data_IF_072541652034
#
_entry.id   IF_072541652034
#
_cell.length_a   1.000
_cell.length_b   1.000
_cell.length_c   1.000
_cell.angle_alpha   90.00
_cell.angle_beta   90.00
_cell.angle_gamma   90.00
#
_symmetry.space_group_name_H-M   'P 1'
#
loop_
_entity.id
_entity.type
_entity.pdbx_description
1 polymer ?
#
# COMPACT_ATOMS: atom_id res chain seq x y z
N UNK A 1 17.86 12.84 -26.70
CA UNK A 1 17.43 11.65 -25.63
C UNK A 1 18.74 12.26 -24.82
N UNK A 2 20.02 11.85 -24.99
CA UNK A 2 21.32 11.81 -24.35
C UNK A 2 21.52 13.01 -23.18
N UNK A 3 21.45 14.42 -23.97
CA UNK A 3 21.62 15.78 -23.09
C UNK A 3 20.73 15.63 -22.19
N UNK A 4 19.41 14.82 -21.74
CA UNK A 4 18.02 15.21 -20.98
C UNK A 4 18.79 13.87 -19.98
N UNK A 5 18.95 12.92 -20.35
CA UNK A 5 19.09 11.63 -19.23
C UNK A 5 20.65 11.94 -18.34
N UNK A 6 21.50 12.90 -18.80
CA UNK A 6 22.88 13.45 -18.47
C UNK A 6 22.47 14.72 -17.29
N UNK A 7 21.39 15.52 -17.82
CA UNK A 7 20.82 16.34 -17.33
C UNK A 7 20.49 16.18 -15.96
N UNK A 8 19.14 15.07 -15.85
CA UNK A 8 18.83 14.30 -14.85
C UNK A 8 19.30 13.85 -14.05
N UNK A 9 20.48 12.86 -14.38
CA UNK A 9 21.33 12.29 -13.31
C UNK A 9 22.41 13.42 -13.11
N UNK A 10 22.30 14.33 -13.55
CA UNK A 10 23.44 16.06 -13.12
C UNK A 10 22.48 16.76 -11.76
N UNK A 11 21.44 16.64 -11.88
CA UNK A 11 20.45 16.87 -11.41
C UNK A 11 19.90 16.39 -9.81
N UNK A 12 19.91 14.73 -9.80
CA UNK A 12 19.73 13.99 -9.01
C UNK A 12 21.01 13.55 -8.39
N UNK A 13 22.37 13.40 -8.80
CA UNK A 13 23.54 13.28 -8.48
C UNK A 13 24.95 14.35 -8.58
N UNK A 14 24.57 15.35 -8.79
CA UNK A 14 25.38 16.31 -8.40
C UNK A 14 27.60 16.04 -8.33
N UNK A 15 27.19 14.96 -7.43
CA UNK A 15 28.72 14.67 -7.26
C UNK A 15 29.41 13.68 -8.23
N UNK A 16 28.87 13.04 -8.78
CA UNK A 16 29.44 11.67 -9.48
C UNK A 16 29.02 12.20 -10.87
N UNK A 17 27.30 13.01 -11.46
CA UNK A 17 27.65 12.86 -12.76
C UNK A 17 28.17 14.27 -13.56
N UNK A 18 28.68 14.65 -14.61
CA UNK A 18 28.99 15.32 -15.07
C UNK A 18 28.63 16.83 -15.71
N UNK A 19 28.58 18.02 -15.09
CA UNK A 19 28.15 19.02 -15.45
C UNK A 19 27.55 19.02 -16.73
N UNK A 20 26.34 19.51 -17.05
CA UNK A 20 26.10 20.15 -18.73
C UNK A 20 26.60 21.07 -18.71
N UNK A 21 27.55 20.85 -19.84
CA UNK A 21 28.57 22.57 -19.93
C UNK A 21 27.25 23.75 -20.53
N UNK A 22 26.33 23.45 -21.00
CA UNK A 22 25.22 24.16 -21.90
C UNK A 22 24.10 25.37 -20.85
N UNK A 23 24.63 25.06 -19.38
CA UNK A 23 23.70 25.52 -18.20
C UNK A 23 24.20 26.06 -17.91
N UNK A 24 23.35 27.18 -17.10
CA UNK A 24 24.70 27.85 -15.62
C UNK A 24 23.94 27.72 -14.41
N UNK A 25 25.37 27.43 -13.67
CA UNK A 25 25.16 26.28 -12.62
C UNK A 25 24.01 26.65 -11.73
N UNK A 26 23.60 28.08 -11.30
CA UNK A 26 22.57 28.66 -10.34
C UNK A 26 21.66 28.57 -10.60
N UNK A 27 21.18 28.18 -12.32
CA UNK A 27 19.76 27.84 -12.84
C UNK A 27 19.61 26.57 -12.28
N UNK A 28 20.65 25.60 -12.42
CA UNK A 28 20.75 24.22 -11.92
C UNK A 28 20.21 23.85 -10.61
N UNK A 29 21.13 25.01 -9.61
CA UNK A 29 21.07 24.55 -8.44
C UNK A 29 19.47 25.05 -7.87
N UNK A 30 19.04 26.05 -8.27
CA UNK A 30 17.80 26.27 -8.52
C UNK A 30 16.42 25.30 -8.67
N UNK A 31 16.98 25.02 -9.66
CA UNK A 31 15.73 23.34 -10.65
C UNK A 31 16.22 22.91 -9.79
N UNK A 32 17.29 21.95 -9.21
CA UNK A 32 17.20 20.77 -8.71
C UNK A 32 16.89 21.06 -7.27
N UNK A 33 16.96 22.07 -5.91
CA UNK A 33 16.03 22.52 -5.23
C UNK A 33 14.68 22.37 -5.32
N UNK A 34 14.22 22.90 -6.19
CA UNK A 34 13.00 23.06 -6.43
C UNK A 34 12.13 21.56 -6.30
N UNK A 35 12.99 21.12 -7.61
CA UNK A 35 12.36 19.80 -7.78
C UNK A 35 12.18 18.84 -6.46
N UNK A 36 13.21 18.41 -5.78
CA UNK A 36 13.58 18.13 -4.48
C UNK A 36 12.51 18.81 -3.36
N UNK A 37 12.30 19.91 -3.32
CA UNK A 37 11.38 20.52 -2.55
C UNK A 37 9.87 19.96 -3.10
N UNK A 38 9.56 19.93 -3.73
CA UNK A 38 8.06 18.89 -4.78
C UNK A 38 8.19 18.30 -3.90
N UNK A 39 8.90 17.10 -4.30
CA UNK A 39 9.17 15.79 -4.31
C UNK A 39 8.98 14.89 -2.67
N UNK A 40 9.52 16.08 -1.99
CA UNK A 40 9.23 15.89 -0.63
C UNK A 40 8.34 16.82 0.23
N UNK A 41 7.73 17.16 -0.62
CA UNK A 41 6.17 17.96 -0.21
C UNK A 41 5.28 16.88 -0.76
N UNK A 42 5.11 15.93 -2.17
CA UNK A 42 4.39 15.09 -2.25
C UNK A 42 4.39 13.42 -1.18
N UNK A 43 5.63 13.63 -1.05
CA UNK A 43 5.85 12.53 0.26
C UNK A 43 5.66 12.80 1.50
N UNK A 44 5.23 14.13 1.91
CA UNK A 44 4.77 14.62 3.34
C UNK A 44 3.58 14.21 2.95
N UNK A 45 3.15 14.83 1.98
CA UNK A 45 1.46 14.52 1.83
C UNK A 45 0.49 12.90 1.71
N UNK A 46 1.69 12.25 0.96
CA UNK A 46 1.30 10.84 1.10
C UNK A 46 1.41 9.94 1.74
N UNK A 47 2.49 10.60 3.10
CA UNK A 47 2.98 10.00 4.29
C UNK A 47 3.18 10.18 5.97
N UNK A 48 1.70 11.10 5.87
CA UNK A 48 1.80 12.36 6.90
C UNK A 48 2.06 11.63 8.05
N UNK A 49 1.32 10.50 8.65
CA UNK A 49 2.33 9.52 10.08
C UNK A 49 3.40 8.88 9.86
N UNK A 50 4.04 8.46 8.56
CA UNK A 50 5.47 8.58 8.59
C UNK A 50 6.20 9.45 8.88
N UNK A 51 5.81 11.11 7.99
CA UNK A 51 6.57 12.22 9.06
C UNK A 51 6.68 12.61 9.63
N UNK A 52 5.32 12.36 10.51
CA UNK A 52 5.10 12.74 11.59
C UNK A 52 5.88 12.09 12.92
N UNK A 53 6.19 10.56 12.85
CA UNK A 53 6.92 10.05 13.71
C UNK A 53 8.34 10.10 13.85
N UNK A 54 8.93 10.50 12.39
CA UNK A 54 10.09 10.47 12.10
C UNK A 54 11.17 11.86 12.57
N UNK A 55 11.84 12.19 13.14
CA UNK A 55 12.61 13.49 13.45
C UNK A 55 12.86 14.09 11.66
N UNK A 56 12.73 15.50 12.34
CA UNK A 56 13.13 16.29 10.75
C UNK A 56 14.05 15.63 10.13
N UNK A 57 14.92 15.34 10.95
CA UNK A 57 16.37 15.30 10.17
C UNK A 57 16.42 13.54 9.29
N UNK A 58 15.56 12.79 10.10
CA UNK A 58 15.22 11.58 9.58
C UNK A 58 14.41 11.23 8.31
N UNK A 59 13.27 12.29 8.60
CA UNK A 59 12.39 12.06 7.35
C UNK A 59 13.20 12.95 6.41
N UNK A 60 13.66 13.92 6.47
CA UNK A 60 14.80 14.54 5.47
C UNK A 60 15.54 13.71 4.56
N UNK A 61 16.46 13.44 5.29
CA UNK A 61 17.69 11.62 5.24
C UNK A 61 16.95 10.85 4.04
N UNK A 62 15.70 10.57 4.36
CA UNK A 62 14.85 9.43 3.92
C UNK A 62 14.29 10.42 2.51
N UNK A 63 13.64 11.41 2.43
CA UNK A 63 13.51 11.71 0.91
C UNK A 63 14.83 12.08 0.09
N UNK A 64 15.95 12.58 0.81
CA UNK A 64 17.18 12.91 -0.13
C UNK A 64 17.49 11.81 -0.68
N UNK A 65 17.99 10.62 -0.14
CA UNK A 65 18.39 9.10 -0.20
C UNK A 65 17.08 8.67 -1.42
N UNK A 66 15.81 8.67 -1.52
CA UNK A 66 15.03 8.44 -2.46
C UNK A 66 15.25 9.36 -3.54
N UNK A 67 15.23 10.59 -3.13
CA UNK A 67 15.67 11.55 -4.77
C UNK A 67 16.81 11.22 -5.32
N UNK A 68 17.67 10.44 -4.74
CA UNK A 68 19.24 10.37 -5.61
C UNK A 68 19.06 8.95 -5.99
N UNK A 69 18.88 8.15 -5.27
CA UNK A 69 18.92 6.70 -5.64
C UNK A 69 17.71 5.87 -6.38
N UNK A 70 16.56 6.89 -6.14
CA UNK A 70 15.28 5.96 -6.73
C UNK A 70 15.14 6.70 -8.24
N UNK A 71 15.40 5.99 -9.75
CA UNK A 71 15.15 6.46 -10.72
C UNK A 71 13.95 6.51 -10.77
N UNK A 72 12.99 7.54 -10.74
CA UNK A 72 11.45 7.45 -10.73
C UNK A 72 11.33 7.11 -12.32
N UNK A 73 10.66 5.84 -12.13
CA UNK A 73 9.81 5.49 -14.04
C UNK A 73 8.76 6.29 -14.43
N UNK A 74 7.91 6.85 -13.96
CA UNK A 74 7.06 7.85 -13.84
C UNK A 74 7.51 9.30 -13.83
N UNK A 75 7.13 10.17 -14.71
CA UNK A 75 6.91 11.46 -14.93
C UNK A 75 5.32 12.36 -14.25
N UNK A 76 4.79 11.42 -13.47
CA UNK A 76 3.89 12.21 -13.04
C UNK A 76 3.75 12.45 -11.16
N UNK A 77 3.52 13.27 -11.17
CA UNK A 77 3.80 13.49 -9.13
C UNK A 77 2.57 12.55 -8.72
N UNK A 78 1.64 12.08 -9.38
CA UNK A 78 0.54 10.97 -8.75
C UNK A 78 1.55 9.89 -8.19
N UNK A 79 1.88 9.53 -8.96
CA UNK A 79 2.69 8.10 -8.93
C UNK A 79 4.07 8.08 -7.37
N UNK A 80 4.47 9.28 -7.41
CA UNK A 80 5.41 9.15 -6.86
C UNK A 80 4.75 8.81 -5.44
N UNK A 81 3.61 8.42 -4.51
CA UNK A 81 3.87 7.31 -3.61
C UNK A 81 4.13 6.17 -3.74
N UNK A 82 3.68 5.57 -4.97
CA UNK A 82 3.99 4.02 -5.26
C UNK A 82 5.10 3.94 -5.70
N UNK A 83 6.16 5.09 -5.99
CA UNK A 83 7.24 4.73 -6.37
C UNK A 83 7.94 5.16 -4.77
N UNK A 84 7.63 5.50 -4.22
CA UNK A 84 8.57 5.42 -2.44
C UNK A 84 8.15 4.70 -1.98
N UNK A 85 7.25 3.16 -1.86
CA UNK A 85 6.78 2.17 -1.45
C UNK A 85 7.92 0.87 -2.38
N UNK A 86 8.37 1.12 -4.04
CA UNK A 86 9.24 0.31 -4.38
C UNK A 86 10.63 0.74 -4.02
N UNK A 87 11.13 2.04 -3.55
CA UNK A 87 12.40 1.89 -3.08
C UNK A 87 12.43 1.93 -1.54
N UNK A 88 11.84 1.89 -0.78
CA UNK A 88 11.54 1.54 0.71
C UNK A 88 11.91 0.06 0.43
N UNK A 89 10.99 -0.91 0.21
CA UNK A 89 11.21 -2.10 -0.05
C UNK A 89 12.22 -2.39 -0.93
N UNK A 90 13.28 -1.91 -1.88
CA UNK A 90 13.73 -2.86 -2.40
C UNK A 90 15.32 -2.14 -2.54
N UNK A 91 15.37 -0.83 -1.88
CA UNK A 91 16.57 -0.18 -2.12
C UNK A 91 17.07 0.40 -1.02
N UNK A 92 15.53 1.02 0.16
CA UNK A 92 16.50 1.79 1.50
C UNK A 92 16.83 0.18 2.63
N UNK A 93 16.43 -0.63 2.24
CA UNK A 93 16.18 -1.62 3.50
C UNK A 93 17.93 -2.44 3.22
N UNK A 94 18.57 -2.18 2.18
CA UNK A 94 19.78 -2.64 1.57
C UNK A 94 20.40 -1.34 2.15
N UNK A 95 20.50 -0.35 2.44
CA UNK A 95 20.86 0.87 2.22
C UNK A 95 21.66 1.00 4.26
N UNK A 96 22.90 0.89 4.04
CA UNK A 96 23.66 1.25 5.80
C UNK A 96 23.19 2.54 6.34
N UNK A 97 22.70 3.26 5.86
CA UNK A 97 21.93 5.14 6.26
C UNK A 97 20.45 4.51 7.18
N UNK A 98 19.72 2.99 6.71
CA UNK A 98 18.71 2.51 6.86
C UNK A 98 19.05 2.03 8.44
N UNK A 99 19.69 1.82 9.00
CA UNK A 99 19.85 1.69 10.56
C UNK A 99 19.44 2.60 11.27
N UNK A 100 19.14 3.61 11.29
CA UNK A 100 18.11 4.30 12.38
C UNK A 100 16.66 4.67 11.60
N UNK A 101 16.14 3.73 10.36
CA UNK A 101 14.85 3.60 10.25
C UNK A 101 13.83 2.54 11.00
N UNK A 102 12.79 3.15 11.64
CA UNK A 102 11.69 2.04 12.28
C UNK A 102 11.19 1.03 12.00
N UNK A 103 11.43 0.16 12.42
CA UNK A 103 11.10 -1.28 11.86
C UNK A 103 10.13 -1.36 11.22
N UNK A 104 8.99 -1.03 11.30
CA UNK A 104 8.07 -0.50 10.54
C UNK A 104 7.72 0.24 9.71
N UNK A 105 8.96 0.99 9.52
CA UNK A 105 9.01 2.09 8.36
C UNK A 105 8.14 1.53 6.81
N UNK A 106 8.39 0.55 6.56
CA UNK A 106 7.75 0.15 5.15
C UNK A 106 6.58 -0.51 5.24
N UNK A 107 5.81 -1.11 6.24
CA UNK A 107 4.59 -1.59 6.61
C UNK A 107 3.62 -0.21 6.87
N UNK A 108 4.39 1.08 7.37
CA UNK A 108 3.36 2.13 7.53
C UNK A 108 2.80 2.69 6.33
N UNK A 109 4.36 3.21 5.69
CA UNK A 109 4.29 3.27 4.56
C UNK A 109 3.24 2.68 3.77
N UNK A 110 3.04 1.46 3.59
CA UNK A 110 2.39 0.33 3.49
C UNK A 110 0.93 0.70 3.14
N UNK A 111 0.75 1.05 4.43
CA UNK A 111 -0.28 1.33 5.07
C UNK A 111 -1.07 2.29 4.80
N UNK A 112 -0.17 3.58 4.60
CA UNK A 112 -0.84 5.07 4.60
C UNK A 112 -1.24 5.18 2.35
N UNK A 113 -0.17 3.92 1.89
CA UNK A 113 -0.54 4.48 0.52
C UNK A 113 -1.88 3.59 0.13
N UNK A 114 -2.03 2.64 0.82
CA UNK A 114 -3.33 1.57 0.53
C UNK A 114 -4.34 2.50 0.85
N UNK A 115 -4.66 3.26 1.48
CA UNK A 115 -5.67 4.74 1.87
C UNK A 115 -5.75 5.17 0.76
N UNK A 116 -4.53 6.24 0.52
CA UNK A 116 -4.49 6.42 -1.16
C UNK A 116 -5.38 5.64 -1.98
N UNK A 117 -4.62 4.74 -2.40
CA UNK A 117 -4.84 3.97 -4.02
C UNK A 117 -6.77 3.84 -3.59
N UNK A 118 -6.96 3.11 -2.58
CA UNK A 118 -8.72 3.05 -2.11
C UNK A 118 -9.19 4.02 -2.76
N UNK A 119 -9.17 5.41 -2.53
CA UNK A 119 -9.63 6.92 -2.31
C UNK A 119 -9.47 7.14 -3.92
N UNK A 120 -8.64 6.62 -4.68
CA UNK A 120 -8.82 7.39 -6.15
C UNK A 120 -9.14 5.88 -7.00
N UNK A 121 -9.06 4.52 -6.16
CA UNK A 121 -9.93 4.06 -7.49
C UNK A 121 -11.28 3.86 -7.75
N UNK A 122 -11.34 3.74 -9.30
CA UNK A 122 -12.79 3.86 -10.07
C UNK A 122 -13.71 3.57 -9.31
N UNK A 123 -15.02 3.56 -8.94
CA UNK A 123 -16.21 2.67 -8.82
C UNK A 123 -16.19 1.92 -10.10
N UNK A 124 -17.03 0.66 -10.52
CA UNK A 124 -17.13 -0.29 -11.14
C UNK A 124 -18.34 -0.79 -10.57
N UNK A 125 -19.56 -0.48 -11.85
CA UNK A 125 -20.57 -1.19 -11.63
C UNK A 125 -21.23 -2.78 -11.82
N UNK A 126 -21.47 -3.57 -10.41
CA UNK A 126 -21.13 -4.88 -10.66
C UNK A 126 -23.11 -5.22 -10.60
N UNK A 127 -23.27 -6.90 -11.14
CA UNK A 127 -24.35 -7.27 -11.09
C UNK A 127 -24.86 -7.70 -9.59
N UNK A 128 -25.98 -7.57 -9.50
CA UNK A 128 -26.59 -7.50 -7.92
C UNK A 128 -26.40 -9.29 -7.57
N UNK A 129 -25.62 -9.31 -6.41
CA UNK A 129 -25.79 -10.66 -5.71
C UNK A 129 -27.32 -11.08 -5.07
N UNK A 130 -27.88 -12.28 -5.62
CA UNK A 130 -28.50 -12.72 -5.60
C UNK A 130 -28.88 -13.84 -4.03
N UNK A 131 -27.61 -15.19 -4.76
CA UNK A 131 -27.61 -15.93 -3.92
C UNK A 131 -25.91 -16.10 -3.62
N UNK A 132 -25.50 -15.42 -2.68
CA UNK A 132 -23.67 -15.51 -2.40
C UNK A 132 -23.02 -16.60 -2.50
N UNK A 133 -24.01 -17.82 -2.44
CA UNK A 133 -23.42 -19.37 -1.86
C UNK A 133 -22.83 -20.20 -3.00
N UNK A 134 -23.59 -19.89 -3.90
CA UNK A 134 -23.93 -20.32 -5.45
C UNK A 134 -23.26 -19.07 -6.67
N UNK A 135 -22.92 -18.33 -6.39
CA UNK A 135 -22.19 -17.47 -7.23
C UNK A 135 -20.84 -17.23 -7.31
N UNK A 136 -20.04 -17.13 -8.19
CA UNK A 136 -18.65 -16.53 -8.46
C UNK A 136 -18.52 -14.80 -7.49
N UNK A 137 -18.05 -14.64 -6.29
CA UNK A 137 -18.18 -12.88 -5.62
C UNK A 137 -16.23 -13.40 -6.05
N UNK A 138 -15.89 -12.00 -6.20
CA UNK A 138 -14.53 -11.45 -5.35
C UNK A 138 -14.52 -10.27 -4.76
N UNK A 139 -13.16 -9.85 -4.48
CA UNK A 139 -12.87 -8.62 -3.49
C UNK A 139 -12.97 -7.50 -4.43
N UNK A 140 -13.69 -6.41 -4.05
CA UNK A 140 -13.78 -5.28 -4.89
C UNK A 140 -12.43 -4.29 -5.05
N UNK A 141 -12.54 -3.65 -6.68
CA UNK A 141 -11.44 -2.61 -6.80
C UNK A 141 -10.87 -1.76 -5.26
N UNK A 142 -11.90 -1.39 -4.90
CA UNK A 142 -11.63 -0.68 -3.95
C UNK A 142 -11.99 -0.52 -2.60
N UNK A 143 -11.44 -2.23 -2.59
CA UNK A 143 -11.15 -3.16 -1.06
C UNK A 143 -9.64 -3.43 -1.70
N UNK A 144 -9.00 -3.18 -0.52
CA UNK A 144 -7.46 -3.89 -0.25
C UNK A 144 -7.35 -4.81 0.84
N UNK A 145 -6.67 -5.48 1.08
CA UNK A 145 -6.71 -6.35 2.20
C UNK A 145 -4.94 -6.73 2.49
N UNK A 146 -4.18 -6.86 3.56
CA UNK A 146 -2.81 -6.69 4.20
C UNK A 146 -2.91 -7.18 5.43
N UNK A 147 -1.82 -8.16 5.19
CA UNK A 147 -0.91 -8.63 7.07
C UNK A 147 -0.18 -7.86 7.01
N UNK A 148 0.54 -7.44 8.17
CA UNK A 148 1.54 -6.73 8.61
C UNK A 148 2.11 -7.43 10.19
N UNK A 149 3.56 -7.23 10.08
CA UNK A 149 3.91 -7.82 11.46
C UNK A 149 3.50 -6.74 12.90
N UNK A 150 3.90 -5.52 12.15
CA UNK A 150 3.35 -4.49 13.26
C UNK A 150 2.21 -4.36 13.26
N UNK A 151 1.30 -3.32 14.37
CA UNK A 151 -0.11 -3.23 14.22
C UNK A 151 0.09 -1.65 13.68
N UNK A 152 0.32 -1.61 12.15
CA UNK A 152 0.28 -0.12 11.50
C UNK A 152 -0.14 0.43 11.48
N UNK A 153 -1.99 0.23 11.61
CA UNK A 153 -2.98 0.98 12.32
C UNK A 153 -3.45 2.11 13.82
N UNK A 154 -2.16 1.58 14.47
CA UNK A 154 -1.96 2.04 16.05
C UNK A 154 -1.27 2.95 16.27
N UNK A 155 -0.45 2.80 14.86
CA UNK A 155 1.28 4.10 15.12
C UNK A 155 1.26 5.15 15.06
N UNK A 156 1.38 5.58 15.99
CA UNK A 156 1.50 7.26 16.36
C UNK A 156 2.45 7.73 17.04
N UNK A 157 2.63 8.95 17.13
CA UNK A 157 3.93 9.39 18.34
C UNK A 157 3.56 9.00 19.61
N UNK A 158 2.55 8.97 20.42
CA UNK A 158 2.55 7.80 21.59
C UNK A 158 2.73 6.38 21.39
N UNK A 159 3.11 5.54 20.57
CA UNK A 159 2.65 4.21 20.34
C UNK A 159 3.65 3.82 19.18
N UNK A 160 4.53 3.69 19.57
CA UNK A 160 5.93 3.01 18.44
C UNK A 160 6.83 1.89 18.90
N UNK A 161 5.96 0.84 18.75
CA UNK A 161 6.55 -0.86 18.99
C UNK A 161 8.27 -0.93 18.61
N UNK A 162 8.81 -1.08 19.39
CA UNK A 162 10.21 -1.21 19.43
C UNK A 162 10.56 -2.79 18.47
N UNK A 163 9.11 -3.67 19.23
CA UNK A 163 9.46 -5.39 18.76
C UNK A 163 7.81 -5.76 18.05
N UNK A 164 7.75 -6.55 16.96
CA UNK A 164 6.90 -7.22 16.55
C UNK A 164 6.19 -7.69 18.18
N UNK A 165 4.50 -7.50 17.77
CA UNK A 165 3.96 -8.90 18.85
C UNK A 165 3.98 -10.15 17.90
N UNK A 166 3.26 -11.07 19.11
CA UNK A 166 3.08 -12.36 18.77
C UNK A 166 2.83 -12.91 17.72
N UNK A 167 1.31 -11.71 17.38
CA UNK A 167 0.77 -12.01 16.06
C UNK A 167 0.62 -11.34 15.30
N UNK A 168 0.42 -11.29 13.73
CA UNK A 168 0.73 -10.56 12.78
C UNK A 168 -0.71 -9.71 13.09
N UNK A 169 -0.79 -8.13 12.42
CA UNK A 169 -2.20 -7.72 12.37
C UNK A 169 -2.56 -7.98 10.48
N UNK A 170 -4.04 -8.11 10.58
CA UNK A 170 -4.42 -8.11 9.10
C UNK A 170 -5.78 -7.31 9.06
N UNK A 171 -5.42 -6.10 8.15
CA UNK A 171 -6.26 -5.32 7.73
C UNK A 171 -7.12 -5.22 6.66
N UNK A 172 -8.37 -5.23 6.57
CA UNK A 172 -9.16 -4.48 5.08
C UNK A 172 -9.14 -3.03 5.21
N UNK A 173 -8.65 -2.32 3.77
CA UNK A 173 -8.69 -1.09 3.50
C UNK A 173 -9.48 -1.00 2.38
N UNK A 174 -10.84 -0.48 2.79
CA UNK A 174 -12.04 -0.26 1.71
C UNK A 174 -12.66 0.99 1.61
N UNK A 175 -13.42 1.25 0.30
CA UNK A 175 -14.11 2.47 0.57
C UNK A 175 -15.54 1.99 0.29
N UNK A 176 -15.90 2.33 1.48
CA UNK A 176 -17.52 1.89 1.85
C UNK A 176 -18.88 2.90 0.32
N UNK A 177 -19.88 1.68 0.66
CA UNK A 177 -20.83 2.37 -0.62
C UNK A 177 -21.00 4.22 -0.21
N UNK A 178 -20.98 4.54 1.01
CA UNK A 178 -20.76 6.17 1.38
C UNK A 178 -19.79 6.72 0.87
N UNK A 179 -18.68 6.58 -0.01
CA UNK A 179 -17.57 6.52 -0.57
C UNK A 179 -16.78 7.49 0.75
N UNK A 180 -16.79 6.94 1.95
CA UNK A 180 -15.87 6.46 2.73
C UNK A 180 -14.90 5.54 3.13
N UNK A 181 -13.91 5.95 3.49
CA UNK A 181 -12.36 4.79 3.43
C UNK A 181 -12.65 4.78 4.77
N UNK A 182 -12.67 3.24 5.30
CA UNK A 182 -12.81 2.54 6.43
C UNK A 182 -11.98 1.60 6.24
N UNK A 183 -11.36 1.06 8.04
CA UNK A 183 -10.74 0.36 8.08
C UNK A 183 -11.33 -0.97 8.96
N UNK A 184 -10.90 -2.32 8.67
CA UNK A 184 -11.38 -2.80 9.16
C UNK A 184 -10.06 -4.10 10.06
N UNK A 185 -9.67 -4.31 11.12
CA UNK A 185 -8.88 -5.56 11.93
C UNK A 185 -9.85 -6.77 11.18
N UNK A 186 -9.29 -7.84 10.74
CA UNK A 186 -10.09 -8.75 10.43
C UNK A 186 -9.23 -9.92 11.26
N UNK A 187 -9.76 -11.03 11.45
CA UNK A 187 -9.15 -12.18 11.38
C UNK A 187 -8.12 -13.13 10.84
N UNK A 188 -7.10 -13.95 10.74
CA UNK A 188 -6.22 -14.37 9.78
C UNK A 188 -7.78 -15.33 9.20
N UNK A 189 -8.40 -16.19 9.61
CA UNK A 189 -9.17 -16.86 8.63
C UNK A 189 -10.01 -16.12 7.70
N UNK A 190 -10.49 -14.59 7.98
CA UNK A 190 -11.40 -13.76 7.10
C UNK A 190 -10.08 -12.88 5.93
N UNK A 191 -8.94 -12.56 6.37
CA UNK A 191 -7.88 -12.32 5.81
C UNK A 191 -7.48 -13.88 4.47
N UNK A 192 -7.71 -15.03 5.06
CA UNK A 192 -7.51 -16.23 3.71
C UNK A 192 -8.59 -16.24 3.19
N UNK A 193 -9.64 -16.05 3.81
CA UNK A 193 -11.22 -15.71 3.02
C UNK A 193 -10.92 -15.04 1.59
N UNK A 194 -10.51 -13.73 2.12
CA UNK A 194 -10.33 -12.65 1.24
C UNK A 194 -9.59 -12.81 0.04
N UNK A 195 -8.50 -13.44 0.48
CA UNK A 195 -7.19 -13.67 -0.52
C UNK A 195 -7.67 -14.38 -1.71
N UNK A 196 -8.44 -15.81 -0.65
CA UNK A 196 -8.52 -16.65 -1.77
C UNK A 196 -10.29 -15.98 -2.53
N UNK A 197 -11.03 -14.97 -2.34
CA UNK A 197 -11.77 -14.21 -3.21
C UNK A 197 -10.94 -13.58 -4.31
N UNK A 198 -9.86 -12.89 -3.75
CA UNK A 198 -9.34 -11.84 -4.95
C UNK A 198 -8.87 -12.28 -6.13
N UNK A 199 -9.15 -11.56 -7.14
CA UNK A 199 -8.69 -11.97 -8.62
C UNK A 199 -9.77 -13.48 -8.99
N UNK A 200 -11.19 -13.76 -7.84
CA UNK A 200 -12.02 -14.84 -8.47
C UNK A 200 -12.88 -14.25 -9.64
N UNK A 201 -12.47 -14.86 -10.96
CA UNK A 201 -14.00 -14.67 -11.65
C UNK A 201 -14.82 -16.15 -11.49
N UNK A 202 -14.84 -17.00 -11.39
CA UNK A 202 -15.32 -18.30 -12.13
C UNK A 202 -15.47 -19.33 -10.72
N UNK A 203 -14.63 -19.87 -9.60
CA UNK A 203 -14.86 -20.78 -8.47
C UNK A 203 -16.45 -20.01 -7.80
N UNK A 204 -17.18 -20.90 -7.85
CA UNK A 204 -18.09 -20.18 -6.98
C UNK A 204 -18.43 -20.42 -5.48
N UNK A 205 -18.86 -19.22 -4.36
CA UNK A 205 -18.35 -19.11 -3.10
C UNK A 205 -18.27 -20.13 -2.23
N UNK A 206 -19.48 -21.21 -2.67
CA UNK A 206 -19.32 -22.39 -1.80
C UNK A 206 -18.10 -23.41 -2.17
N UNK A 207 -17.38 -23.29 -3.04
CA UNK A 207 -16.21 -24.02 -3.66
C UNK A 207 -14.74 -23.49 -2.46
N UNK A 208 -14.96 -22.77 -2.66
CA UNK A 208 -14.03 -21.16 -1.75
C UNK A 208 -14.02 -21.97 -0.65
N UNK A 209 -15.11 -21.60 0.07
CA UNK A 209 -15.43 -22.12 1.74
C UNK A 209 -15.29 -23.44 2.30
N UNK A 210 -15.17 -24.46 1.06
CA UNK A 210 -15.14 -25.43 1.47
C UNK A 210 -13.98 -25.75 0.82
N UNK A 211 -13.12 -25.55 0.48
CA UNK A 211 -11.39 -25.62 0.16
C UNK A 211 -10.76 -25.16 1.35
N UNK A 212 -10.96 -23.99 1.99
CA UNK A 212 -10.54 -23.09 2.95
C UNK A 212 -10.93 -24.10 4.51
N UNK A 213 -12.28 -24.66 4.88
CA UNK A 213 -12.49 -25.44 5.87
C UNK A 213 -11.01 -26.72 5.00
N UNK A 214 -11.27 -27.34 4.74
CA UNK A 214 -10.36 -28.39 4.49
C UNK A 214 -9.05 -28.25 5.10
N UNK A 215 -8.53 -26.93 4.55
CA UNK A 215 -7.28 -26.36 4.48
C UNK A 215 -7.03 -26.17 5.89
N UNK A 216 -8.12 -25.62 6.74
CA UNK A 216 -8.05 -25.06 8.19
C UNK A 216 -7.88 -25.94 9.63
N UNK A 217 -8.04 -27.63 8.64
CA UNK A 217 -8.21 -29.45 9.72
C UNK A 217 -9.56 -29.20 10.31
N UNK A 218 -10.33 -28.07 10.16
CA UNK A 218 -11.24 -27.77 11.37
C UNK A 218 -12.38 -29.16 11.73
N UNK A 219 -12.90 -29.71 12.89
CA UNK A 219 -12.95 -30.77 13.32
C UNK A 219 -14.62 -30.49 12.42
N UNK A 220 -15.46 -29.48 12.72
CA UNK A 220 -16.37 -29.23 11.64
C UNK A 220 -16.34 -28.47 10.52
N UNK A 221 -16.26 -28.72 9.17
CA UNK A 221 -15.86 -27.66 8.12
C UNK A 221 -17.54 -27.24 8.00
N UNK A 222 -18.11 -27.41 8.74
CA UNK A 222 -19.77 -26.81 8.38
C UNK A 222 -20.11 -25.67 8.89
N UNK A 223 -19.37 -25.43 10.03
CA UNK A 223 -18.78 -24.20 11.25
C UNK A 223 -18.52 -23.02 10.12
N UNK A 224 -17.07 -23.43 9.57
CA UNK A 224 -16.12 -22.87 8.78
C UNK A 224 -17.19 -22.34 7.38
N UNK A 225 -17.82 -22.93 7.34
CA UNK A 225 -18.38 -22.63 5.89
C UNK A 225 -19.55 -21.70 6.01
N UNK A 226 -20.71 -21.59 7.27
CA UNK A 226 -21.14 -21.07 7.76
C UNK A 226 -21.17 -19.76 7.90
N UNK A 227 -19.65 -19.55 9.17
CA UNK A 227 -19.48 -18.60 9.72
C UNK A 227 -18.64 -17.76 8.56
N UNK A 228 -18.18 -18.83 7.67
CA UNK A 228 -17.63 -17.82 6.08
C UNK A 228 -18.57 -17.26 5.30
N UNK A 229 -19.52 -17.81 5.00
CA UNK A 229 -21.05 -17.37 3.96
C UNK A 229 -21.55 -15.62 5.29
N UNK A 230 -21.53 -15.71 6.55
CA UNK A 230 -21.96 -14.79 7.51
C UNK A 230 -21.01 -13.35 6.99
N UNK A 231 -19.53 -13.92 7.28
CA UNK A 231 -18.86 -12.49 6.46
C UNK A 231 -18.67 -12.26 5.64
N UNK A 232 -18.98 -13.36 4.69
CA UNK A 232 -19.44 -12.63 3.19
C UNK A 232 -20.57 -11.86 3.03
N UNK A 233 -21.82 -12.40 3.21
CA UNK A 233 -22.47 -11.52 3.41
C UNK A 233 -22.73 -9.97 4.23
N UNK A 234 -21.76 -9.90 5.62
CA UNK A 234 -21.35 -8.46 6.05
C UNK A 234 -20.43 -7.58 4.91
N UNK A 235 -19.58 -8.31 4.43
CA UNK A 235 -18.61 -7.94 3.58
C UNK A 235 -19.35 -7.16 1.79
N UNK A 236 -20.63 -7.43 1.64
CA UNK A 236 -21.27 -6.98 0.78
C UNK A 236 -21.80 -6.20 0.76
N UNK A 237 -22.91 -6.04 2.31
CA UNK A 237 -22.95 -4.37 2.06
C UNK A 237 -22.01 -3.75 2.70
N UNK A 238 -20.95 -3.64 3.48
CA UNK A 238 -19.16 -3.09 3.37
C UNK A 238 -19.37 -2.47 2.13
N UNK A 239 -19.23 -3.44 0.92
CA UNK A 239 -19.33 -3.01 -0.56
C UNK A 239 -17.31 -3.45 -0.22
N UNK A 240 -17.06 -4.79 0.35
CA UNK A 240 -15.72 -5.34 0.33
C UNK A 240 -15.83 -6.41 -0.56
N UNK A 241 -16.62 -7.00 -1.11
CA UNK A 241 -16.87 -8.39 -1.82
C UNK A 241 -18.60 -7.88 -2.56
N UNK A 242 -17.81 -8.30 -3.96
CA UNK A 242 -19.05 -7.64 -5.26
C UNK A 242 -18.78 -9.46 -6.12
N UNK A 243 -19.90 -8.93 -6.82
CA UNK A 243 -19.96 -10.28 -8.01
C UNK A 243 -18.44 -10.39 -8.45
N UNK A 244 -18.39 -11.41 -9.04
CA UNK A 244 -17.29 -11.45 -10.44
C UNK A 244 -17.61 -10.60 -11.35
N UNK A 245 -16.83 -10.02 -12.15
CA UNK A 245 -17.26 -10.10 -13.41
C UNK A 245 -17.04 -11.16 -14.60
N UNK A 246 -17.71 -11.00 -15.05
CA UNK A 246 -18.17 -12.33 -16.60
C UNK A 246 -16.63 -12.05 -17.16
#
# INVERSE_FOLDING_TARGET
>A
MQTQHAFTRYIRDPKNAPKPSDIEERRINIYRDLLFTNIASALSDGFPVVKTICSEQQWENICRDFYHRHPSQSPYFSDIPQEFIHYLEHERTSNSDAIDDTPFLLELAHYEWLEFIVSITDDEAYPPISDPFNQALTVAPTALVAAYTYPVHKISPDFLPAEPPDQPTYLAVYRNIEHTICFLEITPTTHALLIALADNTSQLTKDILSTLAKNLQHPDPSVVIQGGLSIINDFIHRGIVVSAPN
#
